data_IF_963370334354
#
_entry.id   IF_963370334354
#
_cell.length_a   1.000
_cell.length_b   1.000
_cell.length_c   1.000
_cell.angle_alpha   90.00
_cell.angle_beta   90.00
_cell.angle_gamma   90.00
#
_symmetry.space_group_name_H-M   'P 1'
#
loop_
_entity.id
_entity.type
_entity.pdbx_description
1 polymer ?
#
# COMPACT_ATOMS: atom_id res chain seq x y z
N UNK A 1 0.70 8.52 12.03
CA UNK A 1 0.80 8.58 13.81
C UNK A 1 2.27 8.34 13.69
N UNK A 2 3.17 9.32 14.23
CA UNK A 2 4.28 9.37 14.65
C UNK A 2 4.18 9.16 16.42
N UNK A 3 4.90 8.36 16.63
CA UNK A 3 5.49 8.28 18.01
C UNK A 3 7.10 8.48 18.51
N UNK A 4 7.28 9.02 19.66
CA UNK A 4 8.47 8.82 19.88
C UNK A 4 9.42 8.15 19.77
N UNK A 5 9.07 6.71 19.08
CA UNK A 5 10.17 5.70 18.72
C UNK A 5 9.92 5.65 17.03
N UNK A 6 8.92 6.29 16.07
CA UNK A 6 9.16 6.40 14.67
C UNK A 6 7.78 6.81 14.62
N UNK A 7 7.06 5.64 13.26
CA UNK A 7 6.17 5.56 12.51
C UNK A 7 5.40 4.12 12.21
N UNK A 8 4.15 3.59 12.90
CA UNK A 8 3.61 2.44 12.57
C UNK A 8 2.95 3.16 11.79
N UNK A 9 2.88 2.22 10.55
CA UNK A 9 1.84 1.83 9.17
C UNK A 9 1.09 0.35 9.39
N UNK A 10 -0.51 0.78 9.34
CA UNK A 10 -0.95 -1.02 9.34
C UNK A 10 -2.37 -0.06 7.91
N UNK A 11 -2.20 -1.45 7.11
CA UNK A 11 -3.28 -1.81 5.96
C UNK A 11 -3.73 -2.64 5.78
N UNK A 12 -5.57 -2.94 5.79
CA UNK A 12 -5.89 -3.80 5.32
C UNK A 12 -5.63 -4.49 4.15
N UNK A 13 -5.86 -5.63 3.87
CA UNK A 13 -5.36 -6.66 2.27
C UNK A 13 -6.60 -6.77 1.73
N UNK A 14 -7.59 -6.48 2.20
CA UNK A 14 -8.70 -6.12 1.13
C UNK A 14 -9.35 -5.73 -0.16
N UNK A 15 -8.94 -6.26 -1.34
CA UNK A 15 -9.48 -5.80 -2.13
C UNK A 15 -10.96 -5.74 -3.12
N UNK A 16 -11.47 -5.18 -3.31
CA UNK A 16 -12.88 -5.12 -3.97
C UNK A 16 -13.13 -4.62 -5.33
N UNK A 17 -13.91 -5.11 -6.87
CA UNK A 17 -14.03 -5.08 -7.65
C UNK A 17 -15.65 -4.93 -8.23
N UNK A 18 -15.69 -3.58 -7.48
CA UNK A 18 -17.53 -3.76 -7.08
C UNK A 18 -18.03 -3.72 -5.47
N UNK A 19 -18.87 -4.82 -5.55
CA UNK A 19 -19.42 -5.69 -4.10
C UNK A 19 -18.74 -6.90 -4.08
N UNK A 20 -18.15 -7.32 -5.15
CA UNK A 20 -17.16 -8.57 -4.78
C UNK A 20 -15.99 -8.41 -4.37
N UNK A 21 -15.76 -9.02 -3.48
CA UNK A 21 -14.27 -9.72 -2.80
C UNK A 21 -13.17 -9.99 -3.86
N UNK A 22 -12.54 -9.29 -4.66
CA UNK A 22 -11.11 -9.60 -5.49
C UNK A 22 -10.23 -10.64 -4.75
N UNK A 23 -9.89 -10.21 -3.78
CA UNK A 23 -8.51 -10.67 -2.94
C UNK A 23 -8.49 -10.24 -1.41
N UNK A 24 -8.41 -11.03 -0.47
CA UNK A 24 -8.40 -10.30 0.72
C UNK A 24 -7.18 -10.86 1.37
N UNK A 25 -5.78 -10.85 0.31
CA UNK A 25 -4.69 -10.98 0.78
C UNK A 25 -3.77 -10.02 -0.52
N UNK A 26 -4.35 -9.13 -0.52
CA UNK A 26 -3.85 -7.62 -1.37
C UNK A 26 -2.45 -6.97 -0.52
N UNK A 27 -1.37 -6.84 -0.79
CA UNK A 27 0.08 -6.28 -0.34
C UNK A 27 -0.31 -4.59 -0.39
N UNK A 28 -1.23 -4.31 0.46
CA UNK A 28 -1.28 -2.63 0.41
C UNK A 28 -0.07 -1.78 0.95
N UNK A 29 0.94 -2.52 1.21
CA UNK A 29 2.14 -1.66 1.95
C UNK A 29 3.25 -1.68 0.64
N UNK A 30 3.87 -0.93 0.35
CA UNK A 30 4.75 -0.77 -0.92
C UNK A 30 6.22 -0.65 -0.07
N UNK A 31 6.68 -1.34 -0.37
CA UNK A 31 8.32 -1.39 -0.09
C UNK A 31 9.03 -0.25 -1.07
N UNK A 32 9.21 0.99 -1.29
CA UNK A 32 9.45 2.03 -1.90
C UNK A 32 10.98 1.55 -2.12
N UNK A 33 11.87 2.35 -0.63
CA UNK A 33 13.37 1.73 -0.50
C UNK A 33 13.21 1.36 1.15
N UNK A 34 14.86 1.13 1.59
CA UNK A 34 14.42 0.66 3.28
C UNK A 34 14.34 1.48 3.64
N UNK A 35 13.97 2.60 3.49
CA UNK A 35 13.45 4.06 4.78
C UNK A 35 12.50 4.42 4.46
N UNK A 36 11.75 4.02 3.20
CA UNK A 36 10.41 4.36 2.73
C UNK A 36 9.34 3.74 1.97
N UNK A 37 8.17 3.41 3.00
CA UNK A 37 7.25 2.59 2.96
C UNK A 37 6.23 3.56 2.09
N UNK A 38 5.08 3.43 1.41
CA UNK A 38 4.09 3.45 0.49
C UNK A 38 2.76 2.85 1.23
N UNK A 39 1.79 3.78 1.09
CA UNK A 39 0.42 2.77 1.19
C UNK A 39 -0.52 3.00 -0.23
N UNK A 40 -0.97 1.85 -0.45
CA UNK A 40 -1.72 1.40 -1.51
C UNK A 40 -3.47 1.93 -0.91
N UNK A 41 -4.11 3.09 -1.63
CA UNK A 41 -4.97 3.49 -1.56
C UNK A 41 -5.64 3.85 -2.95
N UNK A 42 -6.94 3.08 -3.17
CA UNK A 42 -7.76 3.46 -4.79
C UNK A 42 -7.17 2.46 -5.90
N UNK A 43 -6.82 2.87 -6.85
CA UNK A 43 -6.90 2.20 -8.23
C UNK A 43 -5.47 1.68 -8.00
N UNK A 44 -5.71 0.19 -7.58
CA UNK A 44 -4.51 -1.23 -7.50
C UNK A 44 -3.84 -1.04 -7.94
N UNK A 45 -3.96 -0.86 -9.73
CA UNK A 45 -2.57 -0.62 -10.79
C UNK A 45 -1.86 0.31 -11.26
N UNK A 46 -2.59 1.74 -10.27
CA UNK A 46 -2.23 2.89 -10.56
C UNK A 46 -1.11 3.22 -9.32
N UNK A 47 -2.08 2.79 -8.03
CA UNK A 47 -1.02 2.69 -6.78
C UNK A 47 0.70 2.01 -7.76
N UNK A 48 0.27 0.58 -7.67
CA UNK A 48 1.87 -0.04 -8.04
C UNK A 48 2.59 0.51 -8.67
N UNK A 49 2.34 1.18 -9.83
CA UNK A 49 2.93 1.14 -10.98
C UNK A 49 3.62 2.78 -11.06
N UNK A 50 2.44 3.82 -10.35
CA UNK A 50 3.38 4.66 -9.57
C UNK A 50 4.25 5.03 -8.51
N UNK A 51 3.76 4.04 -7.82
CA UNK A 51 4.75 3.79 -6.28
C UNK A 51 6.12 3.32 -6.54
N UNK A 52 6.24 2.40 -7.55
CA UNK A 52 7.26 1.48 -8.51
C UNK A 52 8.24 2.26 -9.14
N UNK A 53 7.54 3.48 -9.83
CA UNK A 53 8.24 4.20 -10.69
C UNK A 53 8.73 5.33 -9.65
N UNK A 54 7.94 5.65 -8.62
CA UNK A 54 8.51 6.52 -7.32
C UNK A 54 9.80 5.86 -6.62
N UNK A 55 10.35 4.92 -6.44
CA UNK A 55 11.49 3.72 -6.53
C UNK A 55 12.39 3.61 -6.93
N UNK A 56 12.66 4.28 -8.37
CA UNK A 56 13.23 4.32 -9.35
C UNK A 56 14.15 5.45 -8.99
#
# INVERSE_FOLDING_TARGET
>A
MKFAHGVIVAVDSRATAGSYVASQTVKKVIEINPYLLGTMAGGAADCSFWERLLAR
#
